data_IF_132367852653
#
_entry.id   IF_132367852653
#
_cell.length_a   1.000
_cell.length_b   1.000
_cell.length_c   1.000
_cell.angle_alpha   90.00
_cell.angle_beta   90.00
_cell.angle_gamma   90.00
#
_symmetry.space_group_name_H-M   'P 1'
#
loop_
_entity.id
_entity.type
_entity.pdbx_description
1 polymer ?
#
# COMPACT_ATOMS: atom_id res chain seq x y z
N UNK A 1 -7.34 -12.81 14.49
CA UNK A 1 -7.43 -11.40 14.21
C UNK A 1 -7.34 -11.01 12.92
N UNK A 2 -7.85 -10.88 11.91
CA UNK A 2 -8.18 -10.47 10.63
C UNK A 2 -7.25 -8.90 10.74
N UNK A 3 -6.18 -8.41 10.45
CA UNK A 3 -6.37 -6.86 10.97
C UNK A 3 -6.79 -6.04 9.76
N UNK A 4 -7.35 -5.19 10.12
CA UNK A 4 -7.83 -4.15 9.11
C UNK A 4 -7.12 -2.51 8.76
N UNK A 5 -6.59 -2.47 7.57
CA UNK A 5 -6.32 -1.04 7.14
C UNK A 5 -7.14 0.06 7.24
N UNK A 6 -7.27 1.35 7.60
CA UNK A 6 -8.43 2.03 7.18
C UNK A 6 -7.69 3.09 6.64
N UNK A 7 -8.39 3.46 5.18
CA UNK A 7 -7.65 5.15 5.05
C UNK A 7 -8.71 5.90 4.89
N UNK A 8 -8.24 7.26 5.03
CA UNK A 8 -9.20 8.57 4.34
C UNK A 8 -8.11 9.22 3.52
N UNK A 9 -8.78 10.28 3.04
CA UNK A 9 -8.57 11.36 2.15
C UNK A 9 -9.14 12.74 2.64
N UNK A 10 -8.37 13.61 2.33
CA UNK A 10 -8.96 15.12 3.11
C UNK A 10 -8.69 16.32 2.05
N UNK A 11 -9.56 17.01 1.58
CA UNK A 11 -10.06 18.08 0.77
C UNK A 11 -9.26 17.86 -0.41
N UNK A 12 -9.83 16.37 -0.70
CA UNK A 12 -10.00 15.56 -2.50
C UNK A 12 -10.76 16.84 -3.01
N UNK A 13 -10.84 17.45 -4.02
CA UNK A 13 -11.82 18.33 -5.20
C UNK A 13 -12.67 17.57 -5.33
N UNK A 14 -14.29 17.28 -5.79
CA UNK A 14 -15.32 16.77 -6.09
C UNK A 14 -14.98 16.06 -7.29
N UNK A 15 -14.20 17.13 -8.34
CA UNK A 15 -14.05 16.87 -9.79
C UNK A 15 -13.20 15.37 -9.64
N UNK A 16 -12.40 15.13 -8.72
CA UNK A 16 -11.57 14.16 -8.96
C UNK A 16 -12.05 13.25 -8.15
N UNK A 17 -13.16 12.64 -7.65
CA UNK A 17 -13.97 11.59 -7.00
C UNK A 17 -13.65 10.85 -7.90
N UNK A 18 -14.11 10.72 -8.94
CA UNK A 18 -14.37 9.52 -9.96
C UNK A 18 -13.19 8.96 -10.40
N UNK A 19 -12.00 10.03 -10.62
CA UNK A 19 -10.72 9.57 -10.71
C UNK A 19 -10.20 8.58 -9.64
N UNK A 20 -9.79 8.71 -8.19
CA UNK A 20 -9.66 7.95 -7.59
C UNK A 20 -10.55 6.42 -7.26
N UNK A 21 -11.79 6.76 -7.62
CA UNK A 21 -12.47 5.42 -7.75
C UNK A 21 -11.78 4.53 -9.08
N UNK A 22 -11.23 4.60 -9.89
CA UNK A 22 -11.05 4.38 -10.97
C UNK A 22 -9.56 4.15 -11.02
N UNK A 23 -8.62 4.48 -9.60
CA UNK A 23 -7.87 4.10 -9.28
C UNK A 23 -7.14 3.06 -8.32
N UNK A 24 -8.83 2.64 -7.38
CA UNK A 24 -8.49 1.77 -7.06
C UNK A 24 -8.69 0.51 -7.48
N UNK A 25 -9.60 0.81 -8.47
CA UNK A 25 -10.56 -0.30 -9.13
C UNK A 25 -9.10 -0.86 -10.06
N UNK A 26 -8.25 -0.05 -10.67
CA UNK A 26 -6.85 -0.46 -11.24
C UNK A 26 -6.12 -1.05 -10.22
N UNK A 27 -5.88 -0.57 -8.96
CA UNK A 27 -5.00 -1.60 -7.93
C UNK A 27 -5.41 -2.74 -7.12
N UNK A 28 -7.03 -2.85 -7.40
CA UNK A 28 -7.56 -4.03 -7.02
C UNK A 28 -7.17 -5.31 -8.19
N UNK A 29 -7.48 -4.47 -9.47
CA UNK A 29 -6.84 -5.23 -10.61
C UNK A 29 -5.97 -5.83 -11.13
N UNK A 30 -4.61 -4.99 -10.51
CA UNK A 30 -2.85 -5.50 -10.93
C UNK A 30 -2.68 -6.39 -10.39
N UNK A 31 -3.34 -7.15 -8.66
CA UNK A 31 -2.86 -8.11 -8.12
C UNK A 31 -3.70 -8.86 -7.62
N UNK A 32 -3.81 -10.53 -7.21
CA UNK A 32 -4.30 -10.80 -6.51
C UNK A 32 -4.23 -10.57 -4.92
N UNK A 33 -5.79 -10.41 -3.90
CA UNK A 33 -5.56 -9.92 -2.78
C UNK A 33 -6.13 -11.12 -1.86
N UNK A 34 -5.56 -11.11 -0.92
CA UNK A 34 -5.82 -12.47 -0.13
C UNK A 34 -6.85 -12.56 0.53
N UNK A 35 -7.60 -11.15 1.09
CA UNK A 35 -9.22 -11.03 2.16
C UNK A 35 -9.74 -10.64 1.46
N UNK A 36 -9.70 -9.36 0.39
CA UNK A 36 -10.55 -8.86 0.06
C UNK A 36 -9.53 -7.51 -0.92
N UNK A 37 -10.11 -7.42 -1.84
CA UNK A 37 -9.69 -6.27 -2.66
C UNK A 37 -9.71 -4.29 -2.03
N UNK A 38 -8.88 -3.92 -1.90
CA UNK A 38 -8.90 -2.18 -1.99
C UNK A 38 -10.00 -1.63 -2.56
N UNK A 39 -11.09 -0.81 -1.55
CA UNK A 39 -12.18 -0.08 -2.56
C UNK A 39 -12.11 1.18 -1.80
N UNK A 40 -12.66 1.89 -2.37
CA UNK A 40 -13.16 3.44 -1.74
C UNK A 40 -14.21 3.87 -1.81
N UNK A 41 -14.78 4.82 -0.89
CA UNK A 41 -16.06 5.91 -0.37
C UNK A 41 -15.77 6.78 -0.84
N UNK A 42 -17.06 7.61 -1.42
CA UNK A 42 -16.91 8.92 -1.43
C UNK A 42 -18.30 9.75 -1.59
N UNK A 43 -18.59 10.47 -1.56
CA UNK A 43 -19.96 11.23 -2.32
C UNK A 43 -20.26 10.54 -3.57
N UNK A 44 -19.59 10.10 -4.48
CA UNK A 44 -19.82 9.51 -5.69
C UNK A 44 -20.19 8.43 -5.41
N UNK A 45 -20.00 7.42 -4.60
CA UNK A 45 -20.68 6.20 -4.38
C UNK A 45 -22.13 5.97 -4.75
N UNK A 46 -22.18 4.57 -5.21
CA UNK A 46 -23.74 4.37 -5.86
C UNK A 46 -24.00 2.95 -5.38
N UNK A 47 -23.41 1.92 -4.25
CA UNK A 47 -23.81 1.22 -3.67
C UNK A 47 -23.89 1.47 -2.49
N UNK A 48 -24.92 0.70 -1.36
CA UNK A 48 -25.80 1.13 -0.53
C UNK A 48 -24.77 0.66 0.58
N UNK A 49 -23.60 0.09 0.76
CA UNK A 49 -22.42 -0.25 1.99
C UNK A 49 -21.66 1.29 1.81
N UNK A 50 -21.33 1.58 0.61
CA UNK A 50 -20.13 2.30 0.14
C UNK A 50 -20.81 3.88 0.79
N UNK A 51 -22.00 3.89 0.14
CA UNK A 51 -22.71 5.42 0.67
C UNK A 51 -22.80 5.09 2.06
N UNK A 52 -23.53 4.48 3.10
CA UNK A 52 -23.70 4.54 4.36
C UNK A 52 -22.09 4.64 5.06
N UNK A 53 -21.54 3.79 4.97
CA UNK A 53 -20.11 3.59 5.46
C UNK A 53 -19.13 5.09 5.43
N UNK A 54 -19.09 5.91 4.04
CA UNK A 54 -18.74 6.76 3.71
C UNK A 54 -19.55 8.14 4.65
N UNK A 55 -21.39 8.36 4.76
CA UNK A 55 -21.88 8.94 5.62
C UNK A 55 -21.39 8.72 6.81
N UNK A 56 -21.49 8.03 7.78
CA UNK A 56 -21.33 7.30 9.00
C UNK A 56 -19.83 8.51 9.09
N UNK A 57 -18.74 8.04 8.25
CA UNK A 57 -17.34 8.56 8.72
C UNK A 57 -17.40 9.84 8.61
N UNK A 58 -18.52 10.82 7.46
CA UNK A 58 -17.85 12.07 7.24
C UNK A 58 -19.28 12.77 8.87
N UNK A 59 -20.01 12.14 9.30
CA UNK A 59 -20.58 12.51 10.47
C UNK A 59 -19.60 12.76 11.44
N UNK A 60 -19.14 11.91 11.42
CA UNK A 60 -18.25 11.93 12.62
C UNK A 60 -16.53 12.65 12.41
N UNK A 61 -16.02 12.67 11.26
CA UNK A 61 -15.00 13.59 11.37
C UNK A 61 -15.29 14.88 10.61
N UNK A 62 -16.21 15.19 9.88
CA UNK A 62 -16.59 16.63 9.52
C UNK A 62 -16.62 16.57 8.00
N UNK A 63 -16.77 17.80 7.32
CA UNK A 63 -16.48 17.93 6.20
C UNK A 63 -15.47 18.20 5.38
N UNK A 64 -14.20 18.03 6.13
CA UNK A 64 -13.21 17.83 4.80
C UNK A 64 -12.80 16.78 4.51
N UNK A 65 -13.30 15.72 5.41
CA UNK A 65 -13.49 14.35 4.41
C UNK A 65 -13.83 13.75 3.26
N UNK A 66 -13.38 13.49 2.31
CA UNK A 66 -13.58 13.38 1.10
C UNK A 66 -13.33 12.29 0.32
N UNK A 67 -13.08 11.18 0.93
CA UNK A 67 -13.08 9.82 0.55
C UNK A 67 -12.15 8.70 1.70
N UNK A 68 -12.69 7.61 1.61
CA UNK A 68 -12.28 6.73 2.84
C UNK A 68 -12.88 5.37 2.27
N UNK A 69 -11.61 4.20 2.88
CA UNK A 69 -12.16 2.68 2.88
C UNK A 69 -11.43 1.86 4.02
N UNK A 70 -11.69 0.94 3.44
CA UNK A 70 -10.22 -0.23 4.10
C UNK A 70 -9.95 -1.44 3.53
N UNK A 71 -9.23 -2.31 3.86
CA UNK A 71 -8.55 -3.25 3.42
C UNK A 71 -8.44 -3.97 4.42
N UNK A 72 -9.18 -5.60 4.50
CA UNK A 72 -8.56 -6.41 5.23
C UNK A 72 -7.50 -7.47 5.20
N UNK A 73 -6.68 -8.04 6.22
CA UNK A 73 -5.35 -8.07 6.03
C UNK A 73 -4.80 -9.40 6.63
N UNK A 74 -4.11 -10.38 5.84
CA UNK A 74 -4.57 -11.62 6.06
C UNK A 74 -2.59 -12.39 6.51
N UNK A 75 -2.22 -11.60 7.34
CA UNK A 75 -0.46 -11.73 7.68
C UNK A 75 0.62 -11.95 6.88
N UNK A 76 0.16 -10.93 5.75
CA UNK A 76 0.68 -10.41 4.46
C UNK A 76 1.18 -9.17 4.91
N UNK A 77 2.30 -8.45 5.36
CA UNK A 77 2.40 -7.17 5.38
C UNK A 77 3.29 -6.70 3.85
N UNK A 78 3.09 -7.14 3.12
CA UNK A 78 3.51 -6.70 1.49
C UNK A 78 1.84 -6.07 1.00
N UNK A 79 1.13 -6.99 1.36
CA UNK A 79 -0.20 -5.83 1.39
C UNK A 79 -0.55 -4.80 1.97
N UNK A 80 0.13 -4.61 2.87
CA UNK A 80 -0.37 -3.18 3.97
C UNK A 80 0.54 -2.16 3.57
N UNK A 81 1.72 -3.13 2.97
CA UNK A 81 3.25 -2.22 2.55
C UNK A 81 2.11 -1.13 0.77
N UNK A 82 2.26 -2.12 0.45
CA UNK A 82 1.52 -1.55 -1.02
C UNK A 82 0.66 -0.77 -1.21
N UNK A 83 -0.69 -0.56 -0.10
CA UNK A 83 -1.56 0.34 0.48
C UNK A 83 -1.00 1.46 0.57
N UNK A 84 0.12 1.50 1.58
CA UNK A 84 0.72 2.77 2.20
C UNK A 84 1.40 3.84 1.36
N UNK A 85 1.88 2.53 0.18
CA UNK A 85 2.95 3.65 -0.69
C UNK A 85 1.51 3.85 -1.86
N UNK A 86 0.51 3.16 -2.25
CA UNK A 86 -0.22 3.54 -2.87
C UNK A 86 -1.33 4.85 -2.41
N UNK A 87 -1.53 4.97 -1.08
CA UNK A 87 -2.24 6.32 -0.46
C UNK A 87 -1.50 7.04 -0.11
N UNK A 88 0.36 7.07 -0.08
CA UNK A 88 1.14 8.45 -0.02
C UNK A 88 1.42 8.85 -1.36
N UNK A 89 0.99 7.96 -2.58
CA UNK A 89 1.42 8.75 -3.90
C UNK A 89 0.28 9.40 -4.11
N UNK A 90 -1.39 9.28 -3.99
CA UNK A 90 -2.20 9.85 -3.93
C UNK A 90 -2.08 10.88 -3.32
N UNK A 91 -1.95 11.50 -2.02
CA UNK A 91 -1.62 12.09 -1.00
C UNK A 91 -0.48 13.38 -1.85
N UNK A 92 0.78 12.52 -2.95
CA UNK A 92 1.54 13.51 -3.12
C UNK A 92 0.93 14.18 -4.62
N UNK A 93 0.22 13.35 -5.80
CA UNK A 93 -0.09 13.53 -6.80
C UNK A 93 -1.40 14.46 -6.58
N UNK A 94 -2.41 14.73 -5.52
CA UNK A 94 -3.22 15.81 -5.76
C UNK A 94 -3.09 16.77 -4.45
N UNK A 95 -1.47 16.48 -3.83
CA UNK A 95 -1.51 17.84 -2.70
C UNK A 95 -2.82 17.43 -2.03
N UNK A 96 -3.09 16.23 -1.24
CA UNK A 96 -4.01 16.20 -0.23
C UNK A 96 -3.36 15.71 1.05
N UNK A 97 -4.01 15.76 2.20
CA UNK A 97 -4.13 15.18 3.57
C UNK A 97 -4.66 13.83 3.10
N UNK A 98 -3.58 12.25 3.66
CA UNK A 98 -4.37 11.49 3.96
C UNK A 98 -3.81 10.93 5.22
N UNK A 99 -4.76 9.86 6.13
CA UNK A 99 -4.64 8.92 7.14
C UNK A 99 -4.99 7.68 6.59
N UNK A 100 -3.66 6.90 7.53
CA UNK A 100 -3.82 5.23 7.50
C UNK A 100 -3.84 4.87 8.89
N UNK A 101 -5.18 3.78 9.60
CA UNK A 101 -4.92 3.73 10.63
C UNK A 101 -5.18 2.01 10.42
N UNK A 102 -4.32 1.59 11.45
CA UNK A 102 -3.86 0.15 11.53
C UNK A 102 -4.00 -0.49 13.13
N UNK A 103 -5.29 -0.30 13.58
CA UNK A 103 -5.24 -0.77 15.25
C UNK A 103 -4.91 -1.24 16.09
N UNK A 104 -4.40 -2.85 15.20
CA UNK A 104 -3.85 -3.95 15.43
C UNK A 104 -2.17 -4.24 15.08
N UNK A 105 -1.77 -3.20 14.72
CA UNK A 105 -0.33 -3.03 14.19
C UNK A 105 0.58 -3.23 15.64
N UNK A 106 1.29 -4.71 15.65
CA UNK A 106 2.44 -4.71 16.75
C UNK A 106 3.26 -3.69 17.04
N UNK A 107 4.00 -3.05 16.44
CA UNK A 107 4.20 -1.36 16.49
C UNK A 107 3.44 -0.30 16.79
N UNK A 108 3.19 -0.13 17.70
CA UNK A 108 2.48 1.14 18.23
C UNK A 108 2.50 2.55 17.45
N UNK A 109 3.65 3.00 16.83
CA UNK A 109 4.05 4.47 16.08
C UNK A 109 3.86 3.09 14.27
N UNK A 110 3.11 2.28 13.76
CA UNK A 110 2.96 2.32 12.90
C UNK A 110 1.32 2.16 12.84
N UNK A 111 0.40 2.30 13.98
CA UNK A 111 -0.91 1.93 13.32
C UNK A 111 -1.46 3.25 13.44
N UNK A 112 -0.70 4.54 13.15
CA UNK A 112 -1.41 5.77 12.38
C UNK A 112 -0.25 6.29 11.36
N UNK A 113 -0.16 6.59 10.17
CA UNK A 113 0.33 7.13 8.88
C UNK A 113 -0.46 8.40 8.84
N UNK A 114 -0.30 9.28 8.55
CA UNK A 114 -0.69 10.52 7.96
C UNK A 114 0.28 10.61 6.82
N UNK A 115 0.21 11.32 5.63
CA UNK A 115 0.52 11.86 4.55
C UNK A 115 0.17 13.38 4.42
N UNK A 116 1.19 14.19 4.27
CA UNK A 116 0.90 15.40 3.53
C UNK A 116 1.22 15.80 2.73
N UNK A 117 0.91 15.61 1.11
CA UNK A 117 1.64 15.99 0.03
C UNK A 117 2.84 14.82 -0.51
N UNK A 118 2.21 13.88 -0.05
CA UNK A 118 3.22 12.71 0.08
C UNK A 118 4.48 12.44 0.98
N UNK A 119 4.48 13.14 2.22
CA UNK A 119 5.13 13.70 2.98
C UNK A 119 4.96 12.80 4.58
N UNK A 120 5.35 12.50 5.25
CA UNK A 120 4.95 12.25 6.58
C UNK A 120 5.09 13.35 8.01
N UNK A 121 4.39 13.12 8.49
CA UNK A 121 4.56 14.34 9.66
C UNK A 121 6.21 14.85 10.06
N UNK A 122 6.84 16.12 9.50
CA UNK A 122 8.33 16.54 9.45
C UNK A 122 9.14 16.81 8.30
N UNK A 123 8.15 16.00 7.40
CA UNK A 123 8.68 16.74 6.25
C UNK A 123 9.28 15.35 5.65
N UNK A 124 9.78 14.28 6.27
CA UNK A 124 10.17 13.11 5.73
C UNK A 124 9.67 12.16 4.81
N UNK A 125 10.51 11.32 3.95
CA UNK A 125 9.96 10.36 3.12
C UNK A 125 9.53 9.20 3.46
N UNK A 126 9.13 8.30 2.83
CA UNK A 126 7.94 6.91 3.60
C UNK A 126 9.64 6.35 3.83
N UNK A 127 10.25 6.59 2.20
CA UNK A 127 10.92 5.37 1.82
C UNK A 127 12.21 5.92 2.95
N UNK A 128 12.87 6.99 3.81
CA UNK A 128 13.84 7.41 4.35
C UNK A 128 13.44 6.70 6.18
N UNK A 129 12.39 6.04 5.98
CA UNK A 129 11.63 6.00 7.27
C UNK A 129 11.38 3.93 7.25
N UNK A 130 11.29 3.61 6.00
CA UNK A 130 11.19 2.54 5.85
C UNK A 130 12.78 1.56 5.67
N UNK A 131 13.80 2.91 4.87
CA UNK A 131 15.45 2.13 4.68
C UNK A 131 15.61 1.40 5.71
N UNK A 132 14.99 0.41 6.49
CA UNK A 132 15.71 -0.22 7.55
C UNK A 132 15.65 -1.68 7.72
N UNK A 133 14.59 -2.21 6.77
CA UNK A 133 14.43 -3.33 6.71
C UNK A 133 13.47 -4.05 5.33
N UNK A 134 13.72 -5.00 4.89
CA UNK A 134 13.19 -6.26 4.14
C UNK A 134 11.98 -5.81 4.49
N UNK A 135 11.03 -6.04 3.37
CA UNK A 135 9.32 -7.01 3.56
C UNK A 135 9.28 -8.51 3.22
N UNK A 136 8.70 -9.12 4.11
CA UNK A 136 8.88 -10.45 3.67
C UNK A 136 7.19 -10.83 3.38
N UNK A 137 7.61 -11.41 2.09
CA UNK A 137 5.82 -12.13 1.32
C UNK A 137 6.38 -13.97 1.34
N UNK A 138 5.61 -14.54 1.95
CA UNK A 138 5.18 -15.78 1.76
C UNK A 138 4.55 -16.50 0.90
N UNK A 139 5.11 -17.62 0.16
CA UNK A 139 4.06 -17.93 -1.17
C UNK A 139 4.68 -19.13 -1.31
N UNK A 140 3.50 -20.35 -1.18
CA UNK A 140 3.65 -21.83 -0.86
C UNK A 140 5.05 -21.86 -0.24
N UNK A 141 5.15 -21.73 0.72
CA UNK A 141 6.07 -22.10 1.47
C UNK A 141 7.46 -21.41 1.44
N UNK A 142 7.80 -20.50 0.19
CA UNK A 142 8.70 -19.87 -0.56
C UNK A 142 8.98 -18.07 -0.11
N UNK A 143 10.06 -17.48 0.46
CA UNK A 143 10.07 -16.30 0.71
C UNK A 143 10.80 -15.50 -0.18
N UNK A 144 9.85 -14.55 -0.60
CA UNK A 144 10.29 -13.52 -1.23
C UNK A 144 10.56 -12.53 -0.37
N UNK A 145 12.00 -11.90 -0.83
CA UNK A 145 12.09 -10.73 0.03
C UNK A 145 12.41 -9.72 -0.63
N UNK A 146 11.49 -8.29 -0.28
CA UNK A 146 11.44 -6.49 -0.91
C UNK A 146 12.35 -5.86 -0.17
N UNK A 147 13.35 -5.18 -0.90
CA UNK A 147 13.93 -4.21 -0.84
C UNK A 147 13.69 -2.61 -0.95
N UNK A 148 12.80 -1.76 0.20
CA UNK A 148 13.10 -0.40 -0.14
C UNK A 148 13.97 0.33 -1.19
N UNK A 149 13.61 1.23 -1.89
CA UNK A 149 14.55 2.15 -2.43
C UNK A 149 15.56 2.97 -1.20
N UNK A 150 16.83 3.12 -1.59
CA UNK A 150 17.94 3.33 -0.72
C UNK A 150 18.17 2.16 0.19
N UNK A 151 17.89 0.99 0.37
CA UNK A 151 18.33 0.27 1.48
C UNK A 151 19.31 -0.01 1.26
N UNK A 152 20.43 -0.51 1.77
CA UNK A 152 21.68 -0.92 1.55
C UNK A 152 22.37 -2.17 2.41
N UNK A 153 22.12 -3.31 1.62
CA UNK A 153 22.10 -4.37 2.13
C UNK A 153 24.05 -5.00 2.89
N UNK A 154 24.84 -4.44 2.42
CA UNK A 154 25.61 -3.92 2.87
C UNK A 154 26.22 -2.66 3.00
N UNK A 155 27.26 -2.43 3.64
CA UNK A 155 27.76 -0.88 3.92
C UNK A 155 28.37 -0.06 2.87
N UNK A 156 28.80 -0.57 2.22
CA UNK A 156 29.38 -0.64 0.64
C UNK A 156 28.89 -0.63 -0.44
N UNK A 157 27.70 -1.21 -0.50
CA UNK A 157 26.81 -0.93 -1.94
C UNK A 157 26.80 0.50 -2.41
N UNK A 158 26.17 0.62 -2.88
CA UNK A 158 25.45 2.43 -3.39
C UNK A 158 24.00 1.73 -3.15
N UNK A 159 23.32 2.91 -2.79
CA UNK A 159 21.80 2.66 -2.38
C UNK A 159 21.07 2.96 -3.95
N UNK A 160 20.12 1.52 -4.18
CA UNK A 160 19.33 1.61 -5.53
C UNK A 160 18.30 2.86 -5.01
N UNK A 161 17.73 3.85 -6.35
CA UNK A 161 16.42 4.65 -6.57
C UNK A 161 15.36 3.28 -6.64
N UNK A 162 15.75 2.08 -7.47
CA UNK A 162 14.65 1.31 -7.58
C UNK A 162 14.06 0.24 -6.21
N UNK A 163 13.17 0.05 -6.54
CA UNK A 163 13.10 -1.49 -5.47
C UNK A 163 13.81 -2.79 -6.40
N UNK A 164 14.46 -3.50 -5.23
CA UNK A 164 14.99 -4.84 -5.19
C UNK A 164 13.99 -5.84 -4.48
N UNK A 165 14.07 -7.14 -5.35
CA UNK A 165 13.55 -8.26 -4.76
C UNK A 165 14.46 -9.40 -4.96
N UNK A 166 14.11 -10.27 -4.15
CA UNK A 166 15.13 -11.64 -3.75
C UNK A 166 14.30 -12.69 -3.75
N UNK A 167 14.33 -13.77 -4.11
CA UNK A 167 13.99 -15.32 -4.35
C UNK A 167 14.72 -16.48 -4.85
N UNK A 168 15.08 -17.66 -4.18
CA UNK A 168 15.42 -18.74 -4.92
C UNK A 168 16.61 -18.44 -5.30
N UNK A 169 17.58 -17.54 -4.34
CA UNK A 169 19.20 -17.09 -4.84
C UNK A 169 19.21 -16.18 -6.10
N UNK A 170 18.23 -15.84 -6.99
CA UNK A 170 18.11 -14.65 -8.08
C UNK A 170 17.75 -13.15 -7.36
N UNK A 171 18.70 -12.39 -7.60
CA UNK A 171 17.58 -11.08 -7.46
C UNK A 171 17.57 -10.14 -8.60
N UNK A 172 17.03 -8.95 -8.38
CA UNK A 172 16.16 -8.49 -9.62
C UNK A 172 15.99 -7.03 -9.23
N UNK A 173 15.67 -5.88 -9.87
CA UNK A 173 15.11 -4.75 -9.83
C UNK A 173 13.65 -4.40 -10.13
N UNK A 174 13.07 -3.23 -9.69
CA UNK A 174 12.25 -2.95 -10.65
C UNK A 174 11.55 -1.71 -10.32
N UNK A 175 11.22 -0.56 -10.77
CA UNK A 175 10.62 0.80 -10.47
C UNK A 175 9.75 0.96 -9.21
N UNK A 176 9.10 -0.22 -9.21
CA UNK A 176 7.87 -0.27 -8.14
C UNK A 176 7.72 -1.38 -7.51
N UNK A 177 7.78 -1.21 -6.05
CA UNK A 177 7.15 -2.14 -5.39
C UNK A 177 5.96 -3.11 -6.29
N UNK A 178 4.68 -3.26 -6.88
CA UNK A 178 4.00 -3.85 -7.35
C UNK A 178 4.39 -4.52 -8.68
N UNK A 179 5.42 -3.83 -9.32
CA UNK A 179 6.18 -4.19 -10.20
C UNK A 179 7.61 -5.86 -10.14
N UNK A 180 7.98 -5.33 -9.30
CA UNK A 180 8.56 -5.83 -8.24
C UNK A 180 8.18 -7.53 -7.47
N UNK A 181 6.81 -7.17 -7.16
CA UNK A 181 6.05 -8.24 -6.60
C UNK A 181 5.55 -9.49 -7.90
N UNK A 182 4.97 -8.92 -8.91
CA UNK A 182 4.48 -9.24 -10.10
C UNK A 182 5.75 -9.84 -11.06
N UNK A 183 6.94 -9.21 -10.93
CA UNK A 183 7.99 -10.19 -11.56
C UNK A 183 8.37 -11.48 -11.01
N UNK A 184 9.06 -10.74 -9.11
CA UNK A 184 9.08 -12.21 -8.20
C UNK A 184 8.19 -13.40 -8.71
N UNK A 185 6.83 -13.09 -8.81
CA UNK A 185 5.40 -14.17 -8.65
C UNK A 185 5.31 -14.33 -9.72
N UNK A 186 5.83 -13.99 -10.96
CA UNK A 186 6.22 -14.61 -12.44
C UNK A 186 7.69 -15.70 -12.18
N UNK A 187 8.32 -15.15 -12.01
CA UNK A 187 9.67 -15.83 -11.62
C UNK A 187 9.26 -17.86 -10.62
N UNK A 188 8.41 -16.71 -9.49
CA UNK A 188 8.44 -17.99 -8.53
C UNK A 188 7.18 -19.14 -9.58
N UNK A 189 5.95 -18.94 -10.26
CA UNK A 189 5.50 -19.48 -11.01
C UNK A 189 6.21 -20.51 -12.21
N UNK A 190 7.24 -19.79 -12.69
CA UNK A 190 8.21 -20.26 -13.67
C UNK A 190 8.73 -21.61 -13.34
N UNK A 191 9.60 -21.51 -11.89
CA UNK A 191 10.04 -22.46 -11.02
C UNK A 191 9.76 -23.44 -10.70
N UNK A 192 7.97 -23.26 -10.47
CA UNK A 192 7.34 -24.10 -9.95
C UNK A 192 7.20 -25.56 -11.28
N UNK A 193 7.19 -25.09 -12.49
CA UNK A 193 6.84 -26.00 -13.37
C UNK A 193 7.99 -26.56 -14.02
N UNK A 194 9.48 -25.96 -13.45
CA UNK A 194 10.90 -26.47 -13.93
C UNK A 194 10.93 -27.73 -12.69
N UNK A 195 10.54 -27.74 -11.65
CA UNK A 195 10.84 -28.86 -10.86
C UNK A 195 9.86 -29.77 -10.77
N UNK A 196 8.89 -30.01 -11.42
CA UNK A 196 7.56 -30.91 -11.68
C UNK A 196 8.11 -32.02 -12.94
#
# INVERSE_FOLDING_TARGET
MARVLHYRFYGLPDHRLERIHEQFEMLAAARAWRCGSPWVASAESRGLFEMEFFRHLRNEEGRELSAAGFVKMAGDETDALIITIFIRDLSAEYGIRTSIRDEDHPLAKLRRLDFDSGRLPGGLSLEDVLAKRPVIKKVEGERIFFYPPTFRLHSQSPPSPEWAYALCGIRAYAPTLLEAEQEALKILRGLGHLGA
#
